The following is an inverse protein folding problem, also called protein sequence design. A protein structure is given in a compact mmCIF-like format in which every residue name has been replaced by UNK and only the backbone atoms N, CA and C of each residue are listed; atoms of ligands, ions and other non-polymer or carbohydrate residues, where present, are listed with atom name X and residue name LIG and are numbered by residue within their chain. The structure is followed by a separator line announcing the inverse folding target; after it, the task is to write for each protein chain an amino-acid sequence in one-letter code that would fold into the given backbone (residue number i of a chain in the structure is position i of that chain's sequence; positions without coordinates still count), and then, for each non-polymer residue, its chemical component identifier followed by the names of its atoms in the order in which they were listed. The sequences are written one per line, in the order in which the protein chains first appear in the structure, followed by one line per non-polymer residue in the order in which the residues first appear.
data_IF_417378281462
#
_entry.id   IF_417378281462
#
_cell.length_a   1.000
_cell.length_b   1.000
_cell.length_c   1.000
_cell.angle_alpha   90.00
_cell.angle_beta   90.00
_cell.angle_gamma   90.00
#
_symmetry.space_group_name_H-M   'P 1'
#
loop_
_entity.id
_entity.type
_entity.pdbx_description
1 polymer ?
#
# COMPACT_ATOMS: atom_id res chain seq x y z
N UNK A 1 -0.49 3.99 -6.64
CA UNK A 1 0.92 2.83 -6.59
C UNK A 1 0.62 1.44 -6.34
N UNK A 2 1.13 1.01 -6.91
CA UNK A 2 1.33 -0.90 -7.15
C UNK A 2 2.22 -0.90 -5.90
N UNK A 3 1.87 -2.52 -5.40
CA UNK A 3 2.55 -3.15 -4.36
C UNK A 3 3.23 -3.92 -5.22
N UNK A 4 4.74 -3.94 -5.20
CA UNK A 4 5.58 -4.52 -5.91
C UNK A 4 6.77 -5.50 -5.33
N UNK A 5 6.81 -5.53 -3.98
CA UNK A 5 7.43 -6.47 -3.08
C UNK A 5 6.73 -5.88 -1.65
N UNK A 6 6.98 -7.58 -1.19
CA UNK A 6 6.59 -7.69 0.54
C UNK A 6 7.27 -8.76 1.02
N UNK A 7 8.25 -8.75 2.15
CA UNK A 7 8.75 -9.74 3.11
C UNK A 7 7.96 -10.89 3.63
N UNK A 8 6.13 -10.81 3.59
CA UNK A 8 5.80 -11.26 4.33
C UNK A 8 4.34 -12.36 3.54
N UNK A 9 3.77 -13.10 3.89
CA UNK A 9 2.68 -13.77 3.24
C UNK A 9 1.39 -13.10 3.95
N UNK A 10 0.40 -13.23 3.29
CA UNK A 10 -0.93 -13.13 3.80
C UNK A 10 -1.07 -14.14 4.84
N UNK A 11 -1.67 -13.75 5.88
CA UNK A 11 -2.03 -14.62 6.77
C UNK A 11 -3.36 -15.47 6.25
N UNK A 12 -3.31 -16.98 6.69
CA UNK A 12 -4.38 -18.16 5.98
C UNK A 12 -5.94 -17.11 5.98
N UNK A 13 -6.22 -16.61 6.97
CA UNK A 13 -7.63 -15.83 6.95
C UNK A 13 -7.14 -14.47 5.56
N UNK A 14 -6.27 -14.55 5.39
CA UNK A 14 -6.00 -13.01 4.61
C UNK A 14 -6.11 -13.74 2.59
N UNK A 15 -7.45 -12.84 2.09
CA UNK A 15 -7.42 -13.15 0.79
C UNK A 15 -5.86 -13.43 0.17
N UNK A 16 -5.91 -13.94 -0.71
CA UNK A 16 -4.66 -13.99 -1.67
C UNK A 16 -4.29 -13.07 -2.82
N UNK A 17 -3.33 -11.73 -2.06
CA UNK A 17 -3.46 -10.89 -2.75
C UNK A 17 -2.19 -10.85 -3.93
N UNK A 18 -2.75 -10.94 -4.91
CA UNK A 18 -2.29 -10.63 -6.47
C UNK A 18 -2.64 -9.11 -7.06
N UNK A 19 -2.13 -8.31 -7.71
CA UNK A 19 -1.99 -6.77 -7.91
C UNK A 19 -2.71 -5.60 -6.89
N UNK A 20 -1.91 -5.79 -6.06
CA UNK A 20 -2.46 -4.83 -4.90
C UNK A 20 -2.10 -3.39 -5.15
N UNK A 21 -2.73 -2.54 -5.11
CA UNK A 21 -2.81 -1.50 -5.24
C UNK A 21 -3.48 0.04 -4.45
N UNK A 22 -3.34 0.93 -4.41
CA UNK A 22 -3.63 2.06 -3.50
C UNK A 22 -3.58 3.06 -4.42
N UNK A 23 -4.91 3.85 -4.04
CA UNK A 23 -5.25 4.88 -4.77
C UNK A 23 -5.45 6.16 -3.53
N UNK A 24 -4.33 7.52 -3.04
CA UNK A 24 -4.03 8.27 -2.36
C UNK A 24 -5.37 9.27 -2.76
N UNK A 25 -6.02 9.94 -1.80
CA UNK A 25 -6.72 11.19 -1.59
C UNK A 25 -6.37 11.86 -0.70
N UNK A 26 -5.82 13.31 -0.66
CA UNK A 26 -5.67 13.70 0.76
C UNK A 26 -7.17 14.18 1.19
N UNK A 27 -7.13 13.91 2.89
CA UNK A 27 -8.35 14.30 3.24
C UNK A 27 -8.94 16.29 3.69
N UNK A 28 -9.67 16.80 4.43
CA UNK A 28 -9.30 17.72 5.22
C UNK A 28 -8.83 17.51 6.40
N UNK A 29 -7.54 18.33 6.80
CA UNK A 29 -6.82 18.30 7.89
C UNK A 29 -5.33 17.51 7.59
N UNK A 30 -4.32 18.52 8.31
CA UNK A 30 -3.39 17.65 8.44
C UNK A 30 -2.61 16.10 8.72
N UNK A 31 -2.03 15.39 8.19
CA UNK A 31 -1.76 13.89 7.87
C UNK A 31 -2.43 13.45 7.71
N UNK A 32 -3.70 13.58 7.02
CA UNK A 32 -5.41 12.73 6.99
C UNK A 32 -5.44 12.20 5.67
N UNK A 33 -5.31 10.91 5.52
CA UNK A 33 -5.62 10.72 4.13
C UNK A 33 -6.66 9.53 4.04
N UNK A 34 -7.15 9.23 2.35
CA UNK A 34 -7.68 7.64 2.31
C UNK A 34 -7.11 7.40 1.66
N UNK A 35 -6.62 6.16 1.45
CA UNK A 35 -6.70 4.99 0.58
C UNK A 35 -7.22 3.89 0.14
N UNK A 36 -7.62 3.81 -1.15
CA UNK A 36 -8.26 3.31 -2.11
C UNK A 36 -7.49 2.42 -2.57
N UNK A 37 -7.40 0.94 -1.10
CA UNK A 37 -6.44 -0.05 -1.89
C UNK A 37 -7.62 -1.06 -2.53
N UNK A 38 -6.79 -1.60 -3.24
CA UNK A 38 -7.37 -2.82 -4.01
C UNK A 38 -6.78 -3.92 -4.40
N UNK A 39 -7.05 -4.78 -4.79
CA UNK A 39 -6.50 -6.59 -4.66
C UNK A 39 -7.42 -7.19 -5.71
N UNK A 40 -6.40 -8.46 -6.53
CA UNK A 40 -7.07 -8.86 -7.11
C UNK A 40 -7.26 -10.14 -6.42
N UNK A 41 -8.69 -10.84 -6.32
CA UNK A 41 -8.79 -12.41 -5.55
C UNK A 41 -8.22 -13.59 -6.53
N UNK A 42 -8.40 -14.93 -6.41
CA UNK A 42 -8.33 -16.07 -7.10
C UNK A 42 -9.36 -16.73 -8.29
N UNK A 43 -10.40 -15.56 -7.44
CA UNK A 43 -11.42 -15.83 -8.84
C UNK A 43 -11.56 -14.14 -9.90
N UNK A 44 -10.38 -13.76 -10.06
CA UNK A 44 -10.34 -12.46 -11.08
C UNK A 44 -11.06 -11.46 -10.12
N UNK A 45 -12.15 -11.23 -9.03
CA UNK A 45 -12.73 -10.64 -9.17
C UNK A 45 -11.73 -9.36 -8.72
N UNK A 46 -11.91 -8.25 -8.65
CA UNK A 46 -10.95 -6.92 -7.48
C UNK A 46 -11.81 -6.69 -6.68
N UNK A 47 -11.26 -6.55 -5.87
CA UNK A 47 -11.78 -5.60 -4.21
C UNK A 47 -11.42 -4.70 -4.23
N UNK A 48 -12.20 -3.27 -3.60
CA UNK A 48 -11.22 -2.22 -3.51
C UNK A 48 -11.85 -1.95 -1.69
N UNK A 49 -11.61 -1.16 -0.82
CA UNK A 49 -11.84 -0.57 0.45
C UNK A 49 -11.19 0.44 0.53
N UNK A 50 -11.96 1.32 1.45
CA UNK A 50 -11.55 2.78 1.72
C UNK A 50 -10.57 2.43 3.38
N UNK A 51 -9.61 2.57 3.21
CA UNK A 51 -8.77 2.37 4.61
C UNK A 51 -8.41 4.28 4.99
N UNK A 52 -8.51 4.76 6.09
CA UNK A 52 -8.11 5.86 6.47
C UNK A 52 -6.65 5.75 7.25
N UNK A 53 -5.93 6.89 6.87
CA UNK A 53 -4.51 7.30 7.30
C UNK A 53 -4.48 8.34 8.00
N UNK A 54 -3.61 8.16 8.99
CA UNK A 54 -2.94 9.34 10.21
C UNK A 54 -1.86 9.31 10.11
N UNK A 55 -0.93 10.41 9.40
CA UNK A 55 0.49 10.34 10.25
C UNK A 55 1.06 10.94 11.24
N UNK A 56 1.95 10.24 11.80
CA UNK A 56 2.19 10.77 13.08
C UNK A 56 3.71 10.09 13.14
N UNK A 57 4.50 11.18 14.04
CA UNK A 57 5.91 10.47 14.37
C UNK A 57 5.98 9.41 15.15
N UNK A 58 7.44 8.34 15.04
CA UNK A 58 7.66 7.36 15.58
C UNK A 58 8.40 7.97 16.96
N UNK A 59 8.57 6.78 18.14
CA UNK A 59 9.37 7.69 19.65
C UNK A 59 10.36 7.38 18.97
N UNK A 60 11.14 8.47 19.06
CA UNK A 60 12.85 8.92 19.26
C UNK A 60 12.87 9.84 18.07
N UNK A 61 11.84 9.62 16.73
CA UNK A 61 12.09 10.32 15.47
C UNK A 61 12.41 12.12 15.41
N UNK A 62 13.17 12.63 15.26
CA UNK A 62 13.51 14.29 14.93
C UNK A 62 13.33 15.12 14.02
N UNK A 63 12.82 14.37 12.93
CA UNK A 63 12.00 14.88 12.02
C UNK A 63 11.64 15.52 12.10
N UNK A 64 10.89 16.88 11.08
CA UNK A 64 9.92 17.74 10.74
C UNK A 64 9.12 17.47 10.96
N UNK A 65 8.73 16.62 9.38
CA UNK A 65 7.49 15.60 9.14
C UNK A 65 7.13 14.33 10.02
N UNK A 66 5.87 14.18 9.87
CA UNK A 66 5.81 12.59 10.16
C UNK A 66 6.29 11.45 9.44
N UNK A 67 7.36 10.44 10.32
CA UNK A 67 7.44 9.56 9.74
C UNK A 67 6.83 8.47 9.31
N UNK A 68 5.79 8.09 10.29
CA UNK A 68 4.79 7.09 10.33
C UNK A 68 3.11 7.08 9.74
N UNK A 69 2.86 6.45 9.66
CA UNK A 69 0.85 6.42 8.55
C UNK A 69 0.45 4.84 9.48
N UNK A 70 -0.52 5.74 10.52
CA UNK A 70 -1.50 4.55 11.24
C UNK A 70 -2.98 3.93 10.26
N UNK A 71 -2.96 3.28 9.91
CA UNK A 71 -3.64 2.90 8.87
C UNK A 71 -4.87 1.83 9.42
N UNK A 72 -6.12 2.40 9.14
CA UNK A 72 -7.28 1.82 9.73
C UNK A 72 -8.13 1.25 8.74
N UNK A 73 -9.04 0.81 8.96
CA UNK A 73 -10.74 0.79 7.91
C UNK A 73 -11.69 1.02 8.96
N UNK A 74 -12.60 1.81 8.44
CA UNK A 74 -13.90 2.06 9.66
C UNK A 74 -15.38 1.30 8.85
N UNK A 75 -15.35 0.29 9.53
CA UNK A 75 -16.73 -0.60 8.92
C UNK A 75 -18.02 0.27 10.14
N UNK A 76 -19.13 0.02 9.62
CA UNK A 76 -20.63 0.46 10.34
C UNK A 76 -20.33 0.41 11.74
N UNK A 77 -19.93 -0.91 12.42
CA UNK A 77 -20.24 -1.18 13.98
C UNK A 77 -18.17 -1.49 14.64
N UNK A 78 -17.41 -1.44 13.59
CA UNK A 78 -16.39 -1.62 14.17
C UNK A 78 -14.87 -0.82 13.67
N UNK A 79 -14.19 -0.25 13.92
CA UNK A 79 -12.68 0.04 13.62
C UNK A 79 -11.63 -1.08 13.41
N UNK A 80 -11.12 -1.14 12.27
CA UNK A 80 -10.03 -2.24 12.26
C UNK A 80 -8.43 -1.78 12.24
N UNK A 81 -7.76 -1.74 12.93
CA UNK A 81 -6.62 -1.44 13.21
C UNK A 81 -5.56 -1.88 12.66
N UNK A 82 -4.90 -2.00 11.47
CA UNK A 82 -3.89 -2.35 10.69
C UNK A 82 -2.73 -2.26 11.53
N UNK A 83 -2.45 -1.26 12.51
CA UNK A 83 -1.41 -0.75 12.37
C UNK A 83 -0.73 0.15 11.75
N UNK A 84 0.94 0.52 12.73
CA UNK A 84 1.79 0.94 11.73
C UNK A 84 2.72 1.32 10.52
N UNK A 85 2.98 1.80 10.21
CA UNK A 85 3.15 1.64 8.79
C UNK A 85 4.67 2.72 8.30
N UNK A 86 5.73 2.87 9.15
CA UNK A 86 6.89 3.72 9.06
C UNK A 86 7.64 3.82 8.01
N UNK A 87 7.77 4.90 7.17
CA UNK A 87 8.44 4.89 5.91
C UNK A 87 10.27 4.47 6.02
N UNK A 88 10.29 4.03 5.31
CA UNK A 88 12.19 3.75 5.58
C UNK A 88 12.35 4.72 4.31
N UNK A 89 12.14 4.92 3.27
CA UNK A 89 12.44 5.53 2.16
C UNK A 89 11.29 6.25 0.96
N UNK A 90 11.36 7.15 0.50
CA UNK A 90 11.00 7.17 -0.67
C UNK A 90 11.26 8.32 -1.20
N UNK A 91 11.61 8.49 -3.05
CA UNK A 91 12.16 9.01 -3.74
C UNK A 91 11.24 10.38 -3.92
N UNK A 92 9.94 10.10 -3.43
CA UNK A 92 8.54 11.37 -3.45
C UNK A 92 8.39 11.51 -5.31
N UNK A 93 8.68 10.28 -6.18
CA UNK A 93 8.52 10.29 -7.50
C UNK A 93 7.97 8.90 -8.09
N UNK A 94 8.80 7.93 -7.90
CA UNK A 94 8.77 5.88 -7.94
C UNK A 94 8.03 5.44 -7.56
N UNK A 95 9.11 5.44 -6.34
CA UNK A 95 8.52 4.36 -4.60
C UNK A 95 8.35 4.76 -3.48
N UNK A 96 7.86 4.19 -2.49
CA UNK A 96 7.79 4.31 -1.24
C UNK A 96 7.82 3.13 -0.57
N UNK A 97 9.00 2.81 0.05
CA UNK A 97 9.37 1.42 0.65
C UNK A 97 9.25 1.64 2.24
N UNK A 98 8.25 1.15 2.69
CA UNK A 98 7.54 0.80 4.44
C UNK A 98 7.66 0.00 5.01
N UNK A 99 7.63 0.21 6.63
CA UNK A 99 7.62 -1.40 7.50
C UNK A 99 6.46 -1.18 8.18
N UNK A 100 5.76 -2.57 8.20
CA UNK A 100 4.98 -2.70 8.52
C UNK A 100 5.01 -3.45 9.65
N UNK A 101 5.18 -2.51 11.46
CA UNK A 101 5.12 -2.54 12.61
C UNK A 101 4.50 -3.48 13.03
N UNK A 102 3.37 -3.86 12.46
CA UNK A 102 2.62 -5.04 13.32
C UNK A 102 2.56 -6.69 12.66
N UNK A 103 3.54 -6.43 11.83
CA UNK A 103 3.85 -7.97 11.26
C UNK A 103 5.56 -8.06 11.41
N UNK A 104 5.55 -8.13 12.32
CA UNK A 104 7.36 -8.93 13.13
C UNK A 104 8.62 -7.60 12.01
N UNK A 105 7.89 -6.03 12.07
CA UNK A 105 8.60 -5.21 11.27
C UNK A 105 8.73 -6.10 9.83
N UNK A 106 8.05 -6.48 8.82
CA UNK A 106 7.89 -6.48 7.57
C UNK A 106 8.18 -5.61 6.36
N UNK A 107 8.30 -5.37 5.66
CA UNK A 107 8.80 -4.41 4.76
C UNK A 107 7.76 -4.42 3.21
N UNK A 108 7.12 -3.32 2.75
CA UNK A 108 6.38 -3.37 1.72
C UNK A 108 7.02 -2.44 0.41
N UNK A 109 7.29 -2.66 -0.42
CA UNK A 109 7.43 -1.41 -1.69
C UNK A 109 6.41 -1.43 -2.66
N UNK A 110 6.15 0.23 -2.67
CA UNK A 110 5.18 0.76 -3.38
C UNK A 110 5.72 1.51 -4.41
N UNK A 111 5.08 1.06 -5.75
CA UNK A 111 5.95 2.08 -6.78
C UNK A 111 4.73 2.76 -7.57
N UNK A 112 4.95 3.92 -7.56
CA UNK A 112 3.91 4.91 -9.04
C UNK A 112 3.83 4.29 -10.02
N UNK A 113 2.45 4.43 -10.34
CA UNK A 113 1.74 3.81 -11.48
C UNK A 113 2.65 3.78 -12.60
N UNK A 114 3.15 5.37 -13.46
CA UNK A 114 3.47 5.83 -14.29
C UNK A 114 5.19 5.30 -14.59
N UNK A 115 5.84 4.80 -13.49
CA UNK A 115 7.31 4.01 -13.49
C UNK A 115 7.07 2.56 -12.71
N UNK A 116 6.51 1.47 -13.74
CA UNK A 116 6.00 -0.02 -13.37
C UNK A 116 7.19 -0.66 -14.53
N UNK A 117 8.28 0.04 -15.09
CA UNK A 117 9.08 -0.12 -15.54
C UNK A 117 10.54 -0.70 -14.92
N UNK A 118 10.65 -2.05 -14.79
CA UNK A 118 12.04 -2.22 -13.77
C UNK A 118 13.19 -1.90 -13.95
N UNK A 119 13.49 -1.21 -15.04
CA UNK A 119 14.49 -0.75 -15.14
C UNK A 119 14.48 0.80 -14.85
N UNK A 120 13.37 1.23 -14.81
CA UNK A 120 13.30 2.79 -13.87
C UNK A 120 12.93 2.66 -12.44
N UNK A 121 13.30 1.66 -12.01
CA UNK A 121 13.19 0.92 -10.36
C UNK A 121 14.32 0.52 -10.00
N UNK A 122 15.89 0.42 -10.37
CA UNK A 122 17.12 -0.10 -9.92
C UNK A 122 17.48 0.54 -8.40
N UNK A 123 17.34 1.99 -8.40
CA UNK A 123 17.39 2.30 -7.00
C UNK A 123 16.50 2.21 -6.20
N UNK A 124 14.97 2.15 -6.44
CA UNK A 124 13.88 1.40 -4.98
C UNK A 124 14.53 0.23 -5.17
N UNK A 125 14.84 -1.01 -5.81
CA UNK A 125 14.67 -2.21 -5.42
C UNK A 125 16.26 -2.59 -4.41
N UNK A 126 16.86 -1.83 -4.93
CA UNK A 126 18.38 -1.91 -4.52
C UNK A 126 18.22 -1.58 -2.81
N UNK A 127 17.79 -0.37 -2.68
CA UNK A 127 17.74 0.34 -1.39
C UNK A 127 16.45 -0.65 -0.50
N UNK A 128 15.15 -1.59 -1.13
CA UNK A 128 14.33 -1.99 -0.41
C UNK A 128 14.84 -3.14 -0.09
N UNK A 129 15.64 -4.21 -0.85
CA UNK A 129 16.85 -5.09 -0.63
C UNK A 129 17.32 -4.99 0.79
N UNK A 130 18.47 -4.37 0.53
CA UNK A 130 19.50 -3.68 1.40
C UNK A 130 18.32 -3.26 3.16
N UNK A 131 17.75 -2.91 2.93
CA UNK A 131 16.29 -2.20 4.20
C UNK A 131 15.86 -3.31 4.48
N UNK A 132 15.41 -4.54 4.01
CA UNK A 132 13.94 -5.29 4.15
C UNK A 132 14.82 -7.00 3.71
N UNK A 133 15.62 -7.36 3.26
CA UNK A 133 15.66 -8.54 2.41
C UNK A 133 16.90 -8.93 3.40
N UNK A 134 16.61 -9.81 4.35
CA UNK A 134 18.07 -10.43 5.12
C UNK A 134 17.74 -12.05 4.23
N UNK A 135 19.82 -12.59 4.92
CA UNK A 135 20.11 -13.73 4.32
C UNK A 135 19.10 -14.79 5.03
N UNK A 136 18.54 -15.51 3.82
CA UNK A 136 17.22 -16.68 4.28
C UNK A 136 15.76 -16.05 4.55
N UNK A 137 15.59 -14.76 4.19
CA UNK A 137 14.30 -14.12 4.19
C UNK A 137 13.52 -14.49 2.76
N UNK A 138 12.01 -14.61 3.45
CA UNK A 138 10.92 -14.57 1.94
C UNK A 138 10.96 -12.87 1.50
N UNK A 139 11.31 -13.00 0.24
CA UNK A 139 10.90 -11.95 -0.65
C UNK A 139 9.57 -12.27 -1.68
N UNK A 140 8.35 -11.20 -1.92
CA UNK A 140 7.38 -11.88 -2.73
C UNK A 140 7.27 -11.05 -4.07
N UNK A 141 6.98 -11.04 -4.97
CA UNK A 141 6.59 -10.33 -5.69
C UNK A 141 5.11 -10.29 -5.96
N UNK A 142 4.51 -8.91 -6.03
CA UNK A 142 2.80 -8.50 -5.67
C UNK A 142 2.40 -8.16 -6.86
N UNK A 143 3.68 -7.05 -7.70
CA UNK A 143 2.95 -6.98 -8.77
C UNK A 143 3.51 -7.62 -10.58
N UNK A 144 2.42 -7.29 -10.96
CA UNK A 144 3.15 -8.13 -12.47
C UNK A 144 2.56 -7.46 -13.69
N UNK A 145 3.18 -7.80 -14.74
CA UNK A 145 2.94 -6.85 -15.99
C UNK A 145 1.26 -7.05 -16.37
N UNK A 146 0.54 -8.18 -16.07
CA UNK A 146 -0.40 -8.71 -16.08
C UNK A 146 -1.59 -8.16 -15.27
N UNK A 147 -1.00 -6.85 -14.06
CA UNK A 147 -1.52 -6.68 -13.07
C UNK A 147 -2.53 -5.49 -13.45
N UNK A 148 -3.71 -5.17 -13.57
CA UNK A 148 -4.68 -3.97 -14.11
C UNK A 148 -5.60 -3.45 -13.12
N UNK A 149 -6.20 -2.19 -12.90
CA UNK A 149 -7.00 -1.52 -12.21
C UNK A 149 -8.25 -2.38 -12.81
N UNK A 150 -9.24 -3.00 -11.99
CA UNK A 150 -10.66 -3.75 -13.09
C UNK A 150 -11.48 -2.06 -12.16
N UNK A 151 -11.61 -0.90 -13.64
CA UNK A 151 -12.21 -0.04 -13.30
C UNK A 151 -14.04 -0.75 -12.79
N UNK A 152 -14.41 -0.15 -11.72
CA UNK A 152 -16.18 -0.91 -11.88
C UNK A 152 -16.65 0.11 -12.65
N UNK A 153 -17.50 -0.09 -13.62
CA UNK A 153 -18.15 0.31 -14.38
C UNK A 153 -18.70 1.46 -13.36
N UNK A 154 -18.75 2.71 -14.00
CA UNK A 154 -19.28 3.90 -13.25
C UNK A 154 -20.98 3.75 -12.62
N UNK A 155 -20.95 3.59 -11.64
CA UNK A 155 -22.68 3.76 -11.22
C UNK A 155 -23.02 4.82 -10.67
N UNK A 156 -22.06 6.17 -11.97
CA UNK A 156 -22.36 7.10 -11.76
C UNK A 156 -23.14 7.22 -13.40
N UNK A 157 -23.84 6.99 -13.60
CA UNK A 157 -25.01 6.97 -15.23
C UNK A 157 -26.01 6.78 -14.74
N UNK A 158 -27.33 7.03 -13.67
CA UNK A 158 -28.36 6.74 -13.64
C UNK A 158 -28.96 7.90 -12.89
N UNK A 159 -28.65 9.09 -12.91
CA UNK A 159 -29.83 10.32 -12.36
C UNK A 159 -29.95 11.39 -13.86
N UNK A 160 -30.40 10.81 -14.58
CA UNK A 160 -30.92 11.91 -15.61
C UNK A 160 -31.70 11.04 -16.87
N UNK A 161 -32.98 10.73 -16.62
CA UNK A 161 -34.05 10.25 -17.66
C UNK A 161 -35.39 9.93 -17.41
N UNK A 162 -36.40 10.87 -17.10
CA UNK A 162 -37.98 11.12 -17.25
C UNK A 162 -38.56 10.48 -15.59
#
# INVERSE_FOLDING_TARGET
SWMYYRTYQPNLTDPEYACVYANVTKLSGTGQYMFMQGWTQANNKTIEVPLFVSTEKTPGYKGIEDNAMRVTLKAPNKTVDFGLYELIYSDYEKCDILRVMSRGQACEMYVHSRFLDEKQLTSCISIYKQACVKKGSTNYEVYNKNCKIHRRANFAATASSQ
#
